data_IF_936958345574
#
_entry.id   IF_936958345574
#
_cell.length_a   1.000
_cell.length_b   1.000
_cell.length_c   1.000
_cell.angle_alpha   90.00
_cell.angle_beta   90.00
_cell.angle_gamma   90.00
#
_symmetry.space_group_name_H-M   'P 1'
#
loop_
_entity.id
_entity.type
_entity.pdbx_description
1 polymer ?
#
# COMPACT_ATOMS: atom_id res chain seq x y z
N UNK A 1 0.60 23.07 -18.51
CA UNK A 1 -1.14 22.30 -18.63
C UNK A 1 -1.20 21.25 -17.68
N UNK A 2 -1.63 21.96 -16.73
CA UNK A 2 -1.82 20.78 -15.40
C UNK A 2 -2.69 20.18 -15.95
N UNK A 3 -2.02 18.46 -15.89
CA UNK A 3 -2.93 17.45 -16.24
C UNK A 3 -4.24 17.00 -14.61
N UNK A 4 -5.16 16.68 -14.76
CA UNK A 4 -6.24 17.35 -14.14
C UNK A 4 -5.62 15.63 -12.89
N UNK A 5 -5.63 15.98 -11.55
CA UNK A 5 -5.12 15.57 -10.46
C UNK A 5 -6.65 14.38 -9.73
N UNK A 6 -7.53 14.91 -10.62
CA UNK A 6 -8.75 14.84 -9.66
C UNK A 6 -9.12 12.79 -9.89
N UNK A 7 -8.28 12.15 -10.77
CA UNK A 7 -7.94 10.92 -10.72
C UNK A 7 -7.49 10.14 -9.59
N UNK A 8 -6.24 10.58 -9.02
CA UNK A 8 -4.88 10.26 -8.26
C UNK A 8 -5.81 10.69 -7.12
N UNK A 9 -6.05 11.85 -6.48
CA UNK A 9 -6.75 12.16 -5.39
C UNK A 9 -8.11 11.22 -5.33
N UNK A 10 -8.71 10.90 -5.68
CA UNK A 10 -10.10 9.69 -5.55
C UNK A 10 -9.56 8.48 -5.18
N UNK A 11 -8.14 7.89 -5.70
CA UNK A 11 -7.67 6.62 -5.15
C UNK A 11 -7.17 6.77 -3.98
N UNK A 12 -6.67 8.17 -3.36
CA UNK A 12 -6.13 8.03 -2.18
C UNK A 12 -6.45 7.99 -0.74
N UNK A 13 -7.72 9.14 -1.04
CA UNK A 13 -9.44 9.10 -0.48
C UNK A 13 -9.58 7.84 -0.47
N UNK A 14 -9.96 7.34 -1.50
CA UNK A 14 -10.92 6.08 -0.97
C UNK A 14 -10.39 4.77 -0.60
N UNK A 15 -8.65 5.19 -0.63
CA UNK A 15 -7.57 3.99 -0.15
C UNK A 15 -7.77 4.50 1.46
N UNK A 16 -7.63 5.32 1.58
CA UNK A 16 -7.67 6.28 3.46
C UNK A 16 -9.23 5.62 4.06
N UNK A 17 -10.27 5.94 3.25
CA UNK A 17 -11.57 5.29 3.59
C UNK A 17 -11.86 3.90 3.81
N UNK A 18 -11.18 2.84 2.92
CA UNK A 18 -11.27 1.57 3.05
C UNK A 18 -10.89 1.05 5.13
N UNK A 19 -9.66 1.69 4.55
CA UNK A 19 -8.17 1.50 6.13
C UNK A 19 -9.49 1.67 7.14
N UNK A 20 -10.21 3.14 7.82
CA UNK A 20 -11.39 3.45 8.65
C UNK A 20 -12.38 2.46 8.26
N UNK A 21 -12.82 1.82 7.09
CA UNK A 21 -14.05 1.11 7.44
C UNK A 21 -13.31 -0.29 8.20
N UNK A 22 -12.13 -0.79 7.59
CA UNK A 22 -11.99 -2.26 8.20
C UNK A 22 -11.40 -1.74 9.68
N UNK A 23 -10.96 -0.69 10.16
CA UNK A 23 -10.73 -0.04 11.88
C UNK A 23 -11.91 -0.21 12.48
N UNK A 24 -13.39 0.18 11.62
CA UNK A 24 -14.70 -0.15 12.13
C UNK A 24 -15.52 -1.14 12.09
N UNK A 25 -15.18 -2.19 11.49
CA UNK A 25 -14.90 -3.26 11.25
C UNK A 25 -14.66 -3.93 12.48
N UNK A 26 -13.46 -4.21 12.73
CA UNK A 26 -12.66 -4.45 14.67
C UNK A 26 -13.09 -3.67 15.61
N UNK A 27 -14.07 -2.75 15.57
CA UNK A 27 -14.92 -2.10 16.66
C UNK A 27 -16.04 -2.85 16.86
N UNK A 28 -16.39 -3.13 16.00
CA UNK A 28 -17.73 -4.00 15.85
C UNK A 28 -17.59 -5.35 16.22
N UNK A 29 -16.66 -6.15 15.87
CA UNK A 29 -16.27 -7.31 16.23
C UNK A 29 -16.08 -7.57 17.95
N UNK A 30 -15.55 -5.83 18.24
CA UNK A 30 -15.65 -5.71 20.18
C UNK A 30 -16.84 -6.02 20.52
N UNK A 31 -18.07 -5.43 19.77
CA UNK A 31 -19.94 -5.25 20.53
C UNK A 31 -20.01 -6.81 20.35
N UNK A 32 -19.36 -8.09 19.68
CA UNK A 32 -19.62 -8.69 19.72
C UNK A 32 -18.72 -10.08 20.74
N UNK A 33 -17.92 -9.28 21.56
CA UNK A 33 -17.12 -10.08 22.91
C UNK A 33 -15.88 -10.61 21.77
N UNK A 34 -15.28 -10.13 21.10
CA UNK A 34 -13.74 -10.66 20.15
C UNK A 34 -13.21 -10.12 21.95
N UNK A 35 -12.25 -10.33 21.82
CA UNK A 35 -10.89 -10.08 23.28
C UNK A 35 -10.23 -9.09 22.68
N UNK A 36 -10.23 -7.97 23.48
CA UNK A 36 -9.40 -6.84 23.02
C UNK A 36 -7.63 -7.17 22.34
N UNK A 37 -6.96 -8.12 22.78
CA UNK A 37 -6.15 -8.42 22.15
C UNK A 37 -5.73 -8.56 20.92
N UNK A 38 -6.95 -9.10 20.34
CA UNK A 38 -7.58 -9.61 18.96
C UNK A 38 -7.89 -7.98 17.95
N UNK A 39 -8.15 -6.97 18.69
CA UNK A 39 -8.95 -6.01 18.17
C UNK A 39 -7.62 -4.96 18.04
N UNK A 40 -6.66 -4.97 19.44
CA UNK A 40 -6.06 -3.93 19.48
C UNK A 40 -5.06 -3.67 18.70
N UNK A 41 -4.13 -4.64 18.52
CA UNK A 41 -2.87 -4.73 17.49
C UNK A 41 -3.61 -4.97 15.96
N UNK A 42 -4.41 -5.47 15.24
CA UNK A 42 -4.63 -5.30 13.90
C UNK A 42 -5.07 -3.75 13.47
N UNK A 43 -6.07 -3.25 14.56
CA UNK A 43 -6.25 -1.66 14.40
C UNK A 43 -4.84 -0.63 14.37
N UNK A 44 -3.64 -1.35 14.98
CA UNK A 44 -2.95 -0.65 15.04
C UNK A 44 -2.18 -0.99 13.82
N UNK A 45 -1.61 -2.23 13.64
CA UNK A 45 -1.23 -2.37 12.16
C UNK A 45 -1.83 -1.78 11.42
N UNK A 46 -3.43 -1.70 11.07
CA UNK A 46 -4.02 -0.80 9.97
C UNK A 46 -3.56 0.45 10.02
N UNK A 47 -3.76 1.16 11.27
CA UNK A 47 -2.73 2.55 11.51
C UNK A 47 -1.48 3.10 10.63
N UNK A 48 -1.08 2.20 11.15
CA UNK A 48 0.40 1.77 10.86
C UNK A 48 0.44 2.03 9.07
N UNK A 49 0.43 0.82 8.53
CA UNK A 49 0.26 0.51 7.10
C UNK A 49 -0.81 2.06 6.39
N UNK A 50 -1.77 2.10 6.66
CA UNK A 50 -2.27 3.43 6.17
C UNK A 50 -1.22 4.69 6.08
N UNK A 51 -0.32 4.92 7.51
CA UNK A 51 0.23 5.86 7.73
C UNK A 51 1.56 5.64 6.24
N UNK A 52 2.17 4.55 6.39
CA UNK A 52 3.48 4.09 5.40
C UNK A 52 3.01 4.14 4.07
N UNK A 53 1.80 4.05 3.44
CA UNK A 53 1.48 4.27 2.45
C UNK A 53 1.52 5.31 1.72
N UNK A 54 0.56 6.29 3.03
CA UNK A 54 0.59 7.62 2.54
C UNK A 54 2.33 8.42 2.61
N UNK A 55 2.84 8.34 3.65
CA UNK A 55 4.05 8.96 4.26
C UNK A 55 5.71 8.90 3.48
N UNK A 56 5.48 7.50 3.79
CA UNK A 56 6.93 6.57 4.07
C UNK A 56 7.09 5.98 2.21
N UNK A 57 6.37 5.24 2.12
CA UNK A 57 6.32 4.85 0.88
C UNK A 57 7.09 5.11 -0.66
N UNK A 58 6.40 6.32 -0.81
CA UNK A 58 7.10 6.98 -1.86
C UNK A 58 8.66 6.74 -1.76
N UNK A 59 9.01 7.45 -0.48
CA UNK A 59 10.37 7.57 -0.14
C UNK A 59 11.38 6.61 -0.54
N UNK A 60 10.69 5.08 -0.24
CA UNK A 60 11.16 3.94 -0.57
C UNK A 60 11.31 3.27 -2.13
N UNK A 61 10.66 3.71 -2.62
CA UNK A 61 10.31 3.59 -4.52
C UNK A 61 11.77 4.03 -4.98
N UNK A 62 12.25 3.39 -5.63
CA UNK A 62 13.50 3.35 -6.39
C UNK A 62 13.54 2.50 -7.29
N UNK A 63 14.34 2.65 -8.60
CA UNK A 63 14.67 2.20 -9.37
C UNK A 63 15.90 0.86 -9.04
N UNK A 64 16.35 0.34 -8.20
CA UNK A 64 17.07 -0.36 -7.60
C UNK A 64 16.80 -1.11 -6.71
N UNK A 65 15.58 -1.12 -5.88
CA UNK A 65 15.05 -1.54 -4.71
C UNK A 65 15.30 -3.15 -4.63
N UNK A 66 16.25 -3.47 -3.86
CA UNK A 66 15.74 -5.29 -3.10
C UNK A 66 14.25 -5.66 -2.87
N UNK A 67 13.69 -4.75 -2.33
CA UNK A 67 12.09 -4.67 -2.05
C UNK A 67 11.30 -5.19 -3.18
N UNK A 68 10.98 -6.08 -4.08
CA UNK A 68 10.04 -6.20 -5.67
C UNK A 68 8.99 -5.01 -5.12
N UNK A 69 7.83 -4.85 -3.93
CA UNK A 69 7.17 -3.24 -4.35
C UNK A 69 7.58 -1.75 -4.21
N UNK A 70 8.94 -1.75 -3.63
CA UNK A 70 9.77 -0.43 -4.01
C UNK A 70 10.81 -0.38 -5.19
N UNK A 71 10.54 -1.52 -5.79
CA UNK A 71 11.31 -1.48 -7.39
C UNK A 71 10.42 -1.02 -8.10
N UNK A 72 10.60 0.36 -8.76
CA UNK A 72 10.00 0.92 -9.80
C UNK A 72 10.21 0.11 -10.89
N UNK A 73 11.22 -0.40 -11.60
CA UNK A 73 11.71 -1.50 -12.49
C UNK A 73 10.91 -2.24 -12.63
N UNK A 74 10.86 -3.26 -11.46
CA UNK A 74 9.95 -4.82 -11.31
C UNK A 74 7.99 -4.28 -11.13
N UNK A 75 7.96 -3.43 -10.44
CA UNK A 75 6.71 -3.25 -10.24
C UNK A 75 5.64 -2.64 -11.47
N UNK A 76 6.47 -1.83 -12.07
CA UNK A 76 5.83 -1.36 -13.82
C UNK A 76 6.33 -2.35 -14.83
N UNK A 77 7.08 -3.22 -14.48
CA UNK A 77 7.56 -4.21 -15.87
C UNK A 77 6.40 -5.30 -15.70
N UNK A 78 5.75 -5.54 -17.28
CA UNK A 78 5.25 -6.62 -17.51
C UNK A 78 5.68 -8.01 -18.12
N UNK A 79 5.67 -8.96 -17.81
CA UNK A 79 5.91 -9.84 -18.17
C UNK A 79 5.58 -10.95 -19.82
N UNK A 80 4.15 -10.35 -19.88
CA UNK A 80 3.31 -10.86 -20.59
C UNK A 80 3.65 -9.59 -21.97
N UNK A 81 4.28 -8.47 -21.87
CA UNK A 81 4.22 -7.69 -22.91
C UNK A 81 5.55 -7.18 -22.97
N UNK A 82 6.30 -7.63 -24.06
CA UNK A 82 7.41 -7.21 -24.19
C UNK A 82 7.79 -5.76 -24.26
N UNK A 83 6.73 -4.90 -24.72
CA UNK A 83 7.06 -3.33 -24.81
C UNK A 83 7.17 -2.86 -23.61
N UNK A 84 6.77 -3.44 -22.49
CA UNK A 84 6.77 -2.89 -21.16
C UNK A 84 7.41 -3.56 -20.29
N UNK A 85 8.41 -4.68 -20.65
CA UNK A 85 9.28 -5.51 -20.17
C UNK A 85 10.54 -4.84 -19.61
N UNK A 86 10.76 -4.71 -18.55
CA UNK A 86 11.90 -4.23 -18.26
C UNK A 86 12.99 -4.55 -17.83
N UNK A 87 14.60 -4.72 -17.97
CA UNK A 87 15.21 -5.28 -17.51
C UNK A 87 15.81 -4.13 -16.10
N UNK A 88 16.44 -5.68 -15.48
CA UNK A 88 16.80 -4.92 -14.53
C UNK A 88 17.95 -5.50 -13.85
N UNK A 89 19.17 -5.29 -13.07
CA UNK A 89 20.36 -5.99 -12.75
C UNK A 89 20.75 -6.64 -11.08
N UNK A 90 19.39 -6.31 -10.67
CA UNK A 90 19.59 -6.88 -9.13
C UNK A 90 18.28 -7.44 -8.78
N UNK A 91 18.65 -8.41 -7.75
CA UNK A 91 17.71 -9.39 -7.22
C UNK A 91 16.59 -8.79 -5.94
N UNK A 92 15.49 -9.26 -6.08
CA UNK A 92 14.58 -9.15 -5.24
C UNK A 92 13.97 -9.96 -3.82
N UNK A 93 15.07 -10.16 -3.01
CA UNK A 93 15.40 -11.08 -2.21
C UNK A 93 15.28 -10.88 -0.45
N UNK A 94 15.31 -9.32 -0.38
CA UNK A 94 14.77 -8.55 0.56
C UNK A 94 12.95 -8.69 0.74
#
# INVERSE_FOLDING_TARGET
MRKSLAGLDNFSCDGSTAFDQLRSLYDELATYGVKPELIVHPKEDLNNGRNYLKLDYRTHVSHSSRIADHCSAFGLSDVHNAAWQKTYDHEHDE
#
